data_IF_960967645152
#
_entry.id   IF_960967645152
#
_cell.length_a   1.000
_cell.length_b   1.000
_cell.length_c   1.000
_cell.angle_alpha   90.00
_cell.angle_beta   90.00
_cell.angle_gamma   90.00
#
_symmetry.space_group_name_H-M   'P 1'
#
loop_
_entity.id
_entity.type
_entity.pdbx_description
1 polymer ?
#
# COMPACT_ATOMS: atom_id res chain seq x y z
N UNK A 1 6.86 15.22 12.05
CA UNK A 1 8.08 15.13 11.18
C UNK A 1 8.27 13.26 10.41
N UNK A 2 7.17 13.01 9.79
CA UNK A 2 6.42 11.54 9.54
C UNK A 2 6.11 10.96 8.34
N UNK A 3 6.76 12.63 7.61
CA UNK A 3 5.91 12.66 5.86
C UNK A 3 6.36 11.73 5.06
N UNK A 4 8.20 11.87 5.31
CA UNK A 4 9.06 10.84 4.36
C UNK A 4 8.86 9.48 4.65
N UNK A 5 8.25 9.09 5.60
CA UNK A 5 8.21 7.21 5.84
C UNK A 5 7.28 6.86 4.88
N UNK A 6 5.83 7.86 4.88
CA UNK A 6 4.78 7.24 4.75
C UNK A 6 4.97 7.42 2.92
N UNK A 7 5.68 8.49 2.86
CA UNK A 7 6.09 8.52 0.59
C UNK A 7 6.94 7.29 0.69
N UNK A 8 8.09 7.41 1.38
CA UNK A 8 9.09 6.07 0.96
C UNK A 8 8.31 4.52 1.00
N UNK A 9 7.45 4.17 1.80
CA UNK A 9 6.36 3.21 1.72
C UNK A 9 4.95 3.24 0.40
N UNK A 10 4.32 4.58 0.18
CA UNK A 10 3.91 4.48 -0.99
C UNK A 10 4.48 4.40 -2.03
N UNK A 11 5.82 4.53 -2.45
CA UNK A 11 6.44 4.24 -3.41
C UNK A 11 7.13 3.21 -3.54
N UNK A 12 7.21 2.37 -2.48
CA UNK A 12 7.26 1.26 -2.71
C UNK A 12 6.51 0.41 -3.44
N UNK A 13 5.20 0.55 -2.52
CA UNK A 13 3.75 -0.38 -2.66
C UNK A 13 3.52 -0.09 -4.14
N UNK A 14 3.78 1.37 -4.68
CA UNK A 14 3.31 1.27 -6.04
C UNK A 14 4.12 0.42 -6.66
N UNK A 15 5.73 0.52 -6.52
CA UNK A 15 6.67 -0.19 -7.69
C UNK A 15 6.38 -1.32 -7.68
N UNK A 16 5.90 -2.14 -5.96
CA UNK A 16 5.48 -3.58 -6.19
C UNK A 16 4.13 -3.79 -7.21
N UNK A 17 3.53 -3.44 -6.57
CA UNK A 17 2.07 -3.35 -7.32
C UNK A 17 2.25 -3.22 -9.32
N UNK A 18 3.05 -2.45 -9.28
CA UNK A 18 3.43 -2.28 -11.10
C UNK A 18 4.41 -3.43 -11.31
N UNK A 19 4.94 -3.60 -10.83
CA UNK A 19 5.97 -4.80 -10.93
C UNK A 19 5.58 -6.19 -11.19
N UNK A 20 3.81 -6.57 -10.16
CA UNK A 20 3.11 -7.33 -10.33
C UNK A 20 2.33 -7.54 -11.30
N UNK A 21 1.88 -6.33 -12.25
CA UNK A 21 0.89 -5.92 -13.23
C UNK A 21 -0.23 -5.78 -12.35
N UNK A 22 -0.51 -5.88 -10.94
CA UNK A 22 -1.60 -5.46 -10.21
C UNK A 22 -2.26 -4.13 -10.38
N UNK A 23 -3.78 -4.13 -10.33
CA UNK A 23 -4.87 -3.14 -10.21
C UNK A 23 -4.66 -3.02 -8.67
N UNK A 24 -4.96 -1.76 -8.23
CA UNK A 24 -5.67 -1.34 -6.93
C UNK A 24 -6.76 -1.96 -6.09
N UNK A 25 -7.53 -2.73 -7.48
CA UNK A 25 -8.68 -3.47 -7.12
C UNK A 25 -8.43 -4.69 -7.16
N UNK A 26 -7.35 -5.60 -7.49
CA UNK A 26 -6.56 -7.14 -6.91
C UNK A 26 -5.74 -6.93 -5.77
N UNK A 27 -4.96 -5.95 -5.53
CA UNK A 27 -4.04 -5.53 -4.69
C UNK A 27 -5.51 -5.27 -3.82
N UNK A 28 -6.56 -4.92 -3.53
CA UNK A 28 -7.85 -4.66 -2.38
C UNK A 28 -8.35 -6.23 -2.06
N UNK A 29 -7.74 -7.22 -2.78
CA UNK A 29 -8.98 -8.29 -2.65
C UNK A 29 -7.64 -9.54 -2.15
N UNK A 30 -6.31 -9.14 -2.57
CA UNK A 30 -5.21 -9.95 -1.84
C UNK A 30 -5.36 -9.36 -0.28
N UNK A 31 -5.05 -8.31 -0.05
CA UNK A 31 -4.76 -8.24 1.23
C UNK A 31 -6.00 -7.72 1.89
N UNK A 32 -7.39 -7.84 1.52
CA UNK A 32 -8.31 -6.86 1.83
C UNK A 32 -8.63 -5.58 2.89
N UNK A 33 -7.96 -4.98 2.20
CA UNK A 33 -7.88 -3.17 1.93
C UNK A 33 -8.72 -2.62 1.11
N UNK A 34 -9.31 -2.06 1.65
CA UNK A 34 -10.31 -0.74 1.09
C UNK A 34 -9.38 -0.69 -0.58
N UNK A 35 -9.43 -0.10 -1.83
CA UNK A 35 -9.26 0.40 -2.83
C UNK A 35 -8.89 2.00 -2.73
N UNK A 36 -9.93 2.16 -1.53
CA UNK A 36 -9.83 4.00 -1.42
C UNK A 36 -8.24 4.12 -0.12
N UNK A 37 -8.44 2.97 0.48
CA UNK A 37 -7.31 3.33 1.41
C UNK A 37 -5.82 2.91 1.10
N UNK A 38 -5.83 1.90 0.09
CA UNK A 38 -4.80 1.94 -0.93
C UNK A 38 -4.22 2.98 -1.77
N UNK A 39 -5.16 3.72 -2.35
CA UNK A 39 -4.98 5.02 -2.76
C UNK A 39 -4.67 6.09 -2.23
N UNK A 40 -4.80 6.46 -1.24
CA UNK A 40 -4.56 7.32 -0.30
C UNK A 40 -3.13 6.66 0.46
N UNK A 41 -2.84 5.29 0.57
CA UNK A 41 -1.61 5.22 1.03
C UNK A 41 -0.62 5.59 0.05
N UNK A 42 -0.51 4.75 -1.27
CA UNK A 42 -0.12 5.13 -2.62
C UNK A 42 0.41 7.08 -2.99
N UNK A 43 -1.02 7.51 -2.39
CA UNK A 43 -0.86 9.09 -2.22
C UNK A 43 0.09 9.41 -1.21
N UNK A 44 0.41 8.92 -0.10
CA UNK A 44 1.04 9.47 1.75
C UNK A 44 0.07 10.25 2.09
N UNK A 45 -1.35 10.05 1.87
CA UNK A 45 -2.03 11.50 2.45
C UNK A 45 -2.84 10.39 3.56
N UNK A 46 -2.29 9.07 4.19
CA UNK A 46 -2.44 8.65 5.46
C UNK A 46 -1.81 7.69 5.93
N UNK A 47 -0.70 7.97 7.34
CA UNK A 47 -0.15 6.63 7.52
C UNK A 47 -0.88 5.53 8.06
N UNK A 48 -0.56 4.03 7.55
CA UNK A 48 -0.95 3.37 7.56
C UNK A 48 -0.64 2.62 9.09
N UNK A 49 -1.76 1.88 9.41
CA UNK A 49 -1.43 1.10 10.93
C UNK A 49 -0.47 -0.16 10.85
N UNK A 50 0.05 -0.58 11.51
CA UNK A 50 1.23 -1.55 11.73
C UNK A 50 0.24 -2.85 11.09
N UNK A 51 -0.86 -3.11 11.31
CA UNK A 51 -1.59 -4.02 11.12
C UNK A 51 -1.79 -4.29 9.33
N UNK A 52 -2.09 -3.00 8.84
CA UNK A 52 -1.89 -2.55 7.25
C UNK A 52 -1.18 -3.16 6.57
N UNK A 53 0.22 -2.52 7.52
CA UNK A 53 1.62 -2.57 6.94
C UNK A 53 1.67 -4.36 6.83
N UNK A 54 1.13 -5.23 8.10
CA UNK A 54 1.50 -6.67 7.89
C UNK A 54 0.74 -7.46 7.11
N UNK A 55 -0.51 -7.01 6.58
CA UNK A 55 -1.25 -7.39 5.20
C UNK A 55 -0.51 -6.68 4.18
N UNK A 56 -0.25 -6.10 3.78
CA UNK A 56 0.78 -5.52 2.83
C UNK A 56 1.93 -6.40 2.71
N UNK A 57 3.05 -6.65 3.60
CA UNK A 57 3.58 -7.07 3.42
C UNK A 57 3.08 -9.00 3.92
N UNK A 58 2.45 -9.30 4.35
CA UNK A 58 1.88 -10.72 3.94
C UNK A 58 1.51 -10.89 2.35
N UNK A 59 0.99 -10.16 1.29
CA UNK A 59 1.20 -10.41 -0.27
C UNK A 59 2.10 -10.13 -0.80
N UNK A 60 2.54 -9.47 -0.14
CA UNK A 60 4.22 -8.59 -1.18
C UNK A 60 5.73 -9.82 -0.73
N UNK A 61 5.47 -10.40 0.29
CA UNK A 61 6.33 -11.25 0.96
C UNK A 61 6.20 -12.67 0.15
#
# INVERSE_FOLDING_TARGET
MDDNQDRLLAQRLVQLRTARQWSLDQLAQQTGISRATLSRIERAETSPTAALLGKLAQVFG
#
